data_IF_145735495727
#
_entry.id   IF_145735495727
#
_cell.length_a   1.000
_cell.length_b   1.000
_cell.length_c   1.000
_cell.angle_alpha   90.00
_cell.angle_beta   90.00
_cell.angle_gamma   90.00
#
_symmetry.space_group_name_H-M   'P 1'
#
loop_
_entity.id
_entity.type
_entity.pdbx_description
1 polymer ?
#
# COMPACT_ATOMS: atom_id res chain seq x y z
N UNK A 1 14.53 -12.81 -9.54
CA UNK A 1 13.19 -12.88 -9.04
C UNK A 1 12.50 -14.50 -9.65
N UNK A 2 12.69 -14.52 -8.34
CA UNK A 2 12.20 -15.82 -7.55
C UNK A 2 10.77 -15.49 -7.22
N UNK A 3 9.78 -15.64 -8.63
CA UNK A 3 8.38 -15.13 -8.35
C UNK A 3 7.79 -16.08 -7.06
N UNK A 4 8.18 -17.26 -6.82
CA UNK A 4 7.46 -17.72 -5.31
C UNK A 4 8.20 -17.35 -3.55
N UNK A 5 9.88 -16.31 -3.80
CA UNK A 5 10.14 -15.82 -2.86
C UNK A 5 9.98 -14.59 -2.85
N UNK A 6 10.10 -13.68 -3.77
CA UNK A 6 10.35 -12.19 -4.16
C UNK A 6 8.82 -11.90 -3.74
N UNK A 7 8.28 -10.80 -2.85
CA UNK A 7 7.08 -10.09 -2.51
C UNK A 7 7.32 -8.60 -3.09
N UNK A 8 6.27 -8.15 -4.06
CA UNK A 8 5.94 -7.00 -4.59
C UNK A 8 5.28 -6.28 -3.12
N UNK A 9 5.62 -4.94 -2.72
CA UNK A 9 5.07 -3.90 -1.81
C UNK A 9 4.53 -2.58 -2.68
N UNK A 10 3.88 -2.23 -3.03
CA UNK A 10 2.60 -1.77 -3.10
C UNK A 10 2.50 -0.35 -2.42
N UNK A 11 3.43 0.87 -2.51
CA UNK A 11 2.72 1.98 -1.37
C UNK A 11 1.67 2.69 -1.79
N UNK A 12 0.56 2.21 -2.48
CA UNK A 12 -0.63 3.36 -2.88
C UNK A 12 -1.70 2.63 -2.60
N UNK A 13 -3.06 3.55 -2.69
CA UNK A 13 -3.86 3.30 -2.54
C UNK A 13 -5.53 3.94 -3.69
N UNK A 14 -4.65 4.27 -4.71
CA UNK A 14 -5.52 4.23 -5.99
C UNK A 14 -5.92 3.36 -6.51
N UNK A 15 -7.28 3.50 -6.79
CA UNK A 15 -8.18 2.59 -7.68
C UNK A 15 -7.02 2.03 -9.20
N UNK A 16 -6.38 2.83 -9.57
CA UNK A 16 -5.99 2.77 -11.27
C UNK A 16 -5.09 1.60 -11.05
N UNK A 17 -3.96 1.43 -9.31
CA UNK A 17 -3.29 0.24 -9.76
C UNK A 17 -3.99 -1.11 -9.65
N UNK A 18 -5.49 -1.28 -9.40
CA UNK A 18 -5.85 -2.36 -9.55
C UNK A 18 -5.21 -3.38 -10.48
N UNK A 19 -5.86 -3.07 -11.48
CA UNK A 19 -5.69 -3.83 -13.19
C UNK A 19 -3.59 -4.04 -12.98
N UNK A 20 -2.81 -3.24 -12.58
CA UNK A 20 -1.23 -3.76 -12.37
C UNK A 20 -1.34 -5.01 -11.47
N UNK A 21 -2.13 -4.91 -9.50
CA UNK A 21 -1.78 -5.83 -8.79
C UNK A 21 -2.33 -7.35 -9.14
N UNK A 22 -3.52 -7.30 -10.13
CA UNK A 22 -3.98 -8.44 -10.54
C UNK A 22 -3.05 -9.00 -11.72
N UNK A 23 -2.66 -8.46 -12.93
CA UNK A 23 -1.61 -8.61 -13.87
C UNK A 23 -0.55 -9.32 -12.84
N UNK A 24 0.07 -8.86 -11.94
CA UNK A 24 1.19 -9.13 -11.32
C UNK A 24 0.62 -10.33 -10.53
N UNK A 25 -0.15 -10.93 -9.54
CA UNK A 25 -0.55 -12.19 -9.31
C UNK A 25 -0.58 -12.97 -10.28
N UNK A 26 -1.60 -12.50 -11.31
CA UNK A 26 -1.78 -13.84 -12.70
C UNK A 26 -0.64 -14.36 -12.77
N UNK A 27 0.54 -13.70 -12.85
CA UNK A 27 1.94 -13.94 -13.30
C UNK A 27 2.52 -14.78 -11.77
N UNK A 28 1.98 -14.93 -11.00
CA UNK A 28 2.40 -15.55 -9.96
C UNK A 28 3.21 -14.82 -8.93
N UNK A 29 3.33 -13.57 -9.07
CA UNK A 29 3.96 -12.65 -8.00
C UNK A 29 2.96 -12.43 -6.86
N UNK A 30 3.61 -12.53 -5.69
CA UNK A 30 3.16 -12.25 -4.11
C UNK A 30 3.18 -10.77 -3.88
N UNK A 31 1.85 -9.67 -3.92
CA UNK A 31 1.58 -8.12 -4.16
C UNK A 31 0.89 -8.03 -3.00
N UNK A 32 1.50 -7.25 -2.09
CA UNK A 32 1.28 -6.47 -0.80
C UNK A 32 1.33 -4.77 -0.97
N UNK A 33 -0.01 -4.71 -0.37
CA UNK A 33 -0.52 -3.44 -0.31
C UNK A 33 -0.03 -2.31 1.03
N UNK A 34 0.89 -1.40 0.93
CA UNK A 34 0.50 -0.58 1.99
C UNK A 34 0.10 0.72 1.58
N UNK A 35 -0.88 1.58 2.73
CA UNK A 35 -1.68 2.78 2.39
C UNK A 35 -2.32 3.09 3.87
N UNK A 36 -2.89 3.94 3.57
CA UNK A 36 -3.34 5.06 5.07
C UNK A 36 -4.75 4.30 4.79
N UNK A 37 -5.56 4.51 5.91
CA UNK A 37 -7.02 3.51 5.83
C UNK A 37 -7.90 4.31 4.99
N UNK A 38 -7.77 5.25 3.96
CA UNK A 38 -8.51 5.76 2.98
C UNK A 38 -8.16 4.77 1.45
N UNK A 39 -7.55 3.91 1.58
CA UNK A 39 -7.15 2.87 0.38
C UNK A 39 -8.48 2.68 -0.46
N UNK A 40 -8.61 2.75 -1.71
CA UNK A 40 -9.74 1.84 -2.61
C UNK A 40 -9.80 0.47 -2.03
N UNK A 41 -11.37 0.10 -2.23
CA UNK A 41 -11.84 -0.89 -1.64
C UNK A 41 -11.24 -2.16 -2.28
N UNK A 42 -11.43 -1.54 -3.69
CA UNK A 42 -10.89 -3.19 -4.56
C UNK A 42 -9.41 -3.78 -4.61
N UNK A 43 -8.58 -2.39 -4.01
CA UNK A 43 -7.39 -2.81 -3.98
C UNK A 43 -6.90 -3.30 -2.78
N UNK A 44 -7.43 -3.45 -2.26
CA UNK A 44 -7.44 -4.22 -0.77
C UNK A 44 -8.21 -5.63 -1.05
N UNK A 45 -9.08 -5.70 -2.04
CA UNK A 45 -9.39 -7.01 -2.16
C UNK A 45 -8.59 -7.94 -3.38
N UNK A 46 -7.82 -7.15 -4.27
CA UNK A 46 -6.81 -7.74 -5.05
C UNK A 46 -5.53 -7.84 -3.95
N UNK A 47 -5.57 -7.33 -3.31
CA UNK A 47 -3.78 -7.60 -2.63
C UNK A 47 -3.98 -8.73 -1.78
N UNK A 48 -2.60 -9.47 -1.73
CA UNK A 48 -2.82 -10.83 -0.59
C UNK A 48 -2.58 -10.52 0.94
N UNK A 49 -1.79 -8.98 0.71
CA UNK A 49 -1.85 -8.35 2.72
C UNK A 49 -2.40 -6.94 2.03
N UNK A 50 -2.56 -6.32 3.27
CA UNK A 50 -3.17 -4.86 3.09
C UNK A 50 -2.28 -4.71 4.55
N UNK A 51 -1.56 -3.38 4.56
CA UNK A 51 -1.10 -3.34 5.73
C UNK A 51 -1.50 -1.52 6.02
N UNK A 52 -2.26 -1.99 6.98
CA UNK A 52 -2.48 -0.23 6.80
C UNK A 52 -1.48 0.66 7.99
N UNK A 53 -1.39 2.04 7.17
CA UNK A 53 -0.20 2.56 7.39
C UNK A 53 -0.59 3.71 9.10
N UNK A 54 -2.40 3.77 8.93
CA UNK A 54 -2.93 4.83 9.64
C UNK A 54 -2.41 4.89 11.33
N UNK A 55 -1.87 3.94 12.26
CA UNK A 55 -1.03 4.30 13.40
C UNK A 55 -0.18 4.81 13.02
N UNK A 56 0.98 5.32 11.92
CA UNK A 56 2.48 5.63 11.90
C UNK A 56 1.75 7.21 11.22
N UNK A 57 0.66 7.46 11.22
CA UNK A 57 0.59 9.11 10.40
C UNK A 57 0.52 10.05 11.27
N UNK A 58 0.83 9.94 12.82
CA UNK A 58 1.02 10.79 13.61
C UNK A 58 2.99 10.57 14.06
N UNK A 59 3.35 10.17 13.18
CA UNK A 59 4.63 9.96 13.19
C UNK A 59 5.54 10.52 12.02
N UNK A 60 4.49 10.32 10.71
CA UNK A 60 5.22 10.92 9.62
C UNK A 60 4.35 12.32 9.53
N UNK A 61 3.42 12.48 10.37
CA UNK A 61 3.08 13.62 10.37
C UNK A 61 4.05 14.55 11.01
N UNK A 62 5.31 15.24 10.30
CA UNK A 62 6.09 16.38 10.86
C UNK A 62 4.87 17.61 11.38
N UNK A 63 4.88 17.73 13.26
CA UNK A 63 4.14 18.42 13.53
C UNK A 63 4.65 19.73 13.02
N UNK A 64 3.67 20.54 12.40
CA UNK A 64 4.19 21.66 11.84
C UNK A 64 5.04 22.81 13.03
N UNK A 65 5.58 23.46 12.96
CA UNK A 65 6.71 23.50 14.23
C UNK A 65 5.81 24.82 14.84
N UNK A 66 5.59 24.79 16.20
CA UNK A 66 4.52 25.90 16.69
C UNK A 66 5.33 26.66 16.22
N UNK A 67 4.44 27.68 15.39
CA UNK A 67 4.61 28.98 15.32
C UNK A 67 5.27 29.82 16.35
N UNK A 68 6.10 29.96 16.81
CA UNK A 68 6.81 31.11 17.58
C UNK A 68 6.67 32.77 17.16
N UNK A 69 5.28 33.16 17.78
CA UNK A 69 5.56 34.42 18.58
C UNK A 69 3.64 34.47 19.18
#
# INVERSE_FOLDING_TARGET
MDKENDDILLVAGDSDYVPVVEKLIERGFKVEVAFWGQAARELRQAAANFFELDGKLDEFTRAAPQAAA
#
